data_IF_379166171823
#
_entry.id   IF_379166171823
#
_cell.length_a   1.000
_cell.length_b   1.000
_cell.length_c   1.000
_cell.angle_alpha   90.00
_cell.angle_beta   90.00
_cell.angle_gamma   90.00
#
_symmetry.space_group_name_H-M   'P 1'
#
loop_
_entity.id
_entity.type
_entity.pdbx_description
1 polymer ?
#
# COMPACT_ATOMS: atom_id res chain seq x y z
N UNK A 1 -28.93 8.39 -3.77
CA UNK A 1 -28.78 7.77 -3.48
C UNK A 1 -27.49 7.79 -5.01
N UNK A 2 -26.28 8.55 -4.05
CA UNK A 2 -25.60 8.81 -4.81
C UNK A 2 -24.38 7.08 -4.80
N UNK A 3 -24.27 6.87 -6.17
CA UNK A 3 -23.22 5.81 -6.07
C UNK A 3 -21.94 6.78 -6.70
N UNK A 4 -20.76 6.88 -5.65
CA UNK A 4 -20.07 7.86 -5.51
C UNK A 4 -18.91 6.96 -6.56
N UNK A 5 -18.51 7.32 -7.88
CA UNK A 5 -17.32 7.05 -8.56
C UNK A 5 -16.05 6.76 -8.04
N UNK A 6 -15.92 6.11 -7.84
CA UNK A 6 -14.10 6.45 -7.20
C UNK A 6 -13.20 6.46 -8.38
N UNK A 7 -12.99 7.67 -8.42
CA UNK A 7 -11.74 7.31 -9.32
C UNK A 7 -11.10 6.83 -8.54
N UNK A 8 -10.82 5.44 -9.29
CA UNK A 8 -9.38 4.81 -9.62
C UNK A 8 -8.26 5.67 -10.54
N UNK A 9 -7.85 7.08 -9.38
CA UNK A 9 -6.78 7.87 -10.83
C UNK A 9 -6.03 6.81 -10.86
N UNK A 10 -5.39 6.49 -12.71
CA UNK A 10 -4.79 5.53 -13.31
C UNK A 10 -3.40 6.25 -12.60
N UNK A 11 -2.82 5.78 -11.85
CA UNK A 11 -1.79 6.03 -11.63
C UNK A 11 -0.84 6.44 -12.71
N UNK A 12 0.04 7.36 -13.31
CA UNK A 12 1.00 7.83 -14.49
C UNK A 12 1.95 6.63 -13.57
N UNK A 13 2.72 5.48 -14.71
CA UNK A 13 3.93 4.75 -15.14
C UNK A 13 5.17 5.98 -15.19
N UNK A 14 5.30 6.54 -13.92
CA UNK A 14 6.52 7.67 -13.84
C UNK A 14 7.54 6.94 -14.15
N UNK A 15 8.15 6.11 -15.11
CA UNK A 15 9.24 5.72 -15.51
C UNK A 15 10.47 6.33 -14.55
N UNK A 16 10.77 5.55 -13.79
CA UNK A 16 11.91 6.27 -13.11
C UNK A 16 13.30 6.32 -13.48
N UNK A 17 13.76 7.01 -14.07
CA UNK A 17 15.24 7.49 -14.62
C UNK A 17 16.50 7.05 -13.57
N UNK A 18 16.52 5.87 -13.15
CA UNK A 18 17.66 5.70 -12.16
C UNK A 18 18.41 4.83 -12.42
N UNK A 19 20.03 5.33 -12.33
CA UNK A 19 21.02 4.49 -12.46
C UNK A 19 20.58 3.13 -12.44
N UNK A 20 21.73 2.08 -13.62
CA UNK A 20 21.68 0.84 -12.89
C UNK A 20 22.11 0.58 -11.82
N UNK A 21 21.13 -0.35 -11.34
CA UNK A 21 21.61 -0.81 -9.66
C UNK A 21 20.78 0.01 -8.38
N UNK A 22 20.27 1.08 -8.72
CA UNK A 22 19.50 1.49 -7.92
C UNK A 22 18.51 0.20 -7.57
N UNK A 23 18.31 0.51 -6.32
CA UNK A 23 17.09 -0.24 -5.37
C UNK A 23 16.37 0.72 -4.78
N UNK A 24 14.68 0.27 -4.14
CA UNK A 24 14.37 0.75 -2.75
C UNK A 24 15.02 -0.13 -1.89
N UNK A 25 15.27 0.15 -1.06
CA UNK A 25 15.73 -0.93 0.18
C UNK A 25 15.79 0.18 1.45
N UNK A 26 14.34 0.64 1.55
CA UNK A 26 14.52 1.84 2.82
C UNK A 26 14.63 0.72 4.19
N UNK A 27 15.33 1.52 5.50
CA UNK A 27 15.35 0.86 6.59
C UNK A 27 13.77 1.36 6.96
N UNK A 28 13.68 0.76 8.25
CA UNK A 28 12.44 0.93 9.24
C UNK A 28 11.82 2.52 9.51
N UNK A 29 12.92 3.08 10.05
CA UNK A 29 13.14 4.57 10.61
C UNK A 29 12.31 5.45 9.47
N UNK A 30 13.13 4.85 8.34
CA UNK A 30 12.88 6.15 6.75
C UNK A 30 11.64 5.69 6.38
N UNK A 31 11.56 4.08 6.32
CA UNK A 31 9.24 3.82 6.57
C UNK A 31 8.41 4.86 7.04
N UNK A 32 8.83 4.42 8.10
CA UNK A 32 7.57 5.66 9.18
C UNK A 32 8.02 6.77 8.85
N UNK A 33 9.47 7.92 8.87
CA UNK A 33 9.35 8.95 8.92
C UNK A 33 9.46 9.88 7.82
N UNK A 34 9.72 9.29 6.35
CA UNK A 34 9.55 9.96 5.41
C UNK A 34 8.34 9.34 4.52
N UNK A 35 7.99 8.16 4.85
CA UNK A 35 6.72 7.95 3.80
C UNK A 35 5.24 7.76 4.84
N UNK A 36 5.27 7.02 5.58
CA UNK A 36 3.89 6.84 6.57
C UNK A 36 3.93 8.04 7.07
N UNK A 37 4.25 8.71 8.18
CA UNK A 37 4.18 10.02 9.07
C UNK A 37 3.87 11.12 7.76
N UNK A 38 4.40 11.22 6.28
CA UNK A 38 4.16 12.37 5.74
C UNK A 38 2.62 11.95 5.24
N UNK A 39 1.94 10.55 4.61
CA UNK A 39 1.15 10.10 4.22
C UNK A 39 0.19 10.23 5.27
N UNK A 40 0.10 10.35 6.52
CA UNK A 40 -0.71 10.34 7.61
C UNK A 40 -1.24 11.73 7.27
N UNK A 41 -0.11 12.90 7.68
CA UNK A 41 -0.27 14.27 7.58
C UNK A 41 -0.94 14.99 6.50
N UNK A 42 -0.48 14.10 5.00
CA UNK A 42 -1.42 14.67 4.07
C UNK A 42 -1.90 13.35 3.11
N UNK A 43 -2.93 13.40 3.06
CA UNK A 43 -3.56 12.65 2.34
C UNK A 43 -3.13 12.66 0.91
N UNK A 44 -3.13 13.94 0.32
CA UNK A 44 -2.64 13.55 -0.95
C UNK A 44 -0.86 13.87 -1.07
N UNK A 45 -0.24 12.77 0.11
CA UNK A 45 1.16 12.88 -0.10
C UNK A 45 0.90 11.64 -0.79
N UNK A 46 2.08 11.76 -2.39
CA UNK A 46 2.12 10.69 -3.41
C UNK A 46 3.87 10.39 -3.07
N UNK A 47 3.76 8.81 -2.63
CA UNK A 47 5.27 8.16 -2.86
C UNK A 47 5.25 7.69 -3.90
N UNK A 48 6.91 8.32 -4.38
CA UNK A 48 7.23 7.99 -6.08
C UNK A 48 7.21 5.98 -5.86
N UNK A 49 8.02 5.76 -4.79
CA UNK A 49 8.32 4.11 -4.10
C UNK A 49 7.07 3.47 -3.90
N UNK A 50 6.02 4.29 -3.46
CA UNK A 50 5.14 2.84 -2.54
C UNK A 50 3.76 3.58 -3.12
N UNK A 51 2.91 2.11 -3.73
CA UNK A 51 1.80 2.61 -4.38
C UNK A 51 0.55 2.76 -3.00
N UNK A 52 -0.88 2.86 -3.61
CA UNK A 52 -2.25 2.32 -2.56
C UNK A 52 -2.26 1.55 -3.23
N UNK A 53 -3.29 0.57 -2.03
CA UNK A 53 -3.47 -0.71 -2.49
C UNK A 53 -4.88 -0.86 -0.83
N UNK A 54 -5.90 -1.37 -1.37
CA UNK A 54 -6.96 -1.89 -0.43
C UNK A 54 -6.51 -3.42 -0.26
N UNK A 55 -5.79 -4.05 0.58
CA UNK A 55 -5.36 -5.25 1.44
C UNK A 55 -6.19 -6.35 1.77
N UNK A 56 -7.59 -5.68 1.72
CA UNK A 56 -8.44 -6.41 1.74
C UNK A 56 -9.29 -6.89 0.55
N UNK A 57 -9.12 -6.69 -0.80
CA UNK A 57 -9.70 -6.47 -1.94
C UNK A 57 -9.10 -6.90 -2.65
N UNK A 58 -7.63 -7.16 -2.57
CA UNK A 58 -6.45 -7.83 -3.28
C UNK A 58 -6.11 -8.77 -3.09
N UNK A 59 -5.71 -9.93 -4.09
CA UNK A 59 -5.05 -11.14 -3.37
C UNK A 59 -3.59 -11.30 -3.55
N UNK A 60 -2.92 -11.94 -3.15
CA UNK A 60 -1.40 -11.67 -2.61
C UNK A 60 -0.56 -11.50 -4.00
N UNK A 61 -0.93 -12.65 -4.93
CA UNK A 61 -0.54 -13.09 -6.35
C UNK A 61 -0.43 -11.35 -7.01
N UNK A 62 -2.03 -10.88 -6.74
CA UNK A 62 -2.08 -9.66 -7.93
C UNK A 62 -1.38 -8.04 -7.46
N UNK A 63 -0.56 -8.47 -6.12
CA UNK A 63 -0.09 -7.24 -5.61
C UNK A 63 1.23 -6.91 -6.13
N UNK A 64 2.03 -7.54 -7.50
CA UNK A 64 3.33 -7.35 -7.68
C UNK A 64 3.14 -6.36 -8.57
N UNK A 65 1.56 -6.82 -9.57
CA UNK A 65 1.24 -5.88 -10.98
C UNK A 65 1.02 -4.40 -10.18
N UNK A 66 0.37 -4.21 -9.04
CA UNK A 66 0.09 -3.27 -8.66
C UNK A 66 1.18 -2.26 -7.94
N UNK A 67 2.11 -2.79 -7.67
CA UNK A 67 3.57 -2.18 -7.18
C UNK A 67 4.00 -1.23 -7.99
N UNK A 68 4.70 -0.05 -7.28
CA UNK A 68 4.93 1.24 -8.35
C UNK A 68 6.54 0.72 -8.82
N UNK A 69 7.24 0.18 -7.77
CA UNK A 69 8.35 -0.45 -7.38
C UNK A 69 9.04 -1.64 -6.90
N UNK A 70 10.05 -2.06 -6.86
CA UNK A 70 10.16 -3.24 -6.16
C UNK A 70 10.53 -4.80 -6.98
N UNK A 71 11.30 -5.19 -7.17
CA UNK A 71 11.75 -7.02 -7.83
C UNK A 71 10.89 -7.87 -6.92
N UNK A 72 11.75 -7.98 -5.77
CA UNK A 72 10.97 -9.13 -4.57
C UNK A 72 10.31 -8.86 -3.52
N UNK A 73 10.50 -7.16 -3.15
CA UNK A 73 9.61 -7.18 -2.04
C UNK A 73 9.23 -5.48 -2.72
N UNK A 74 7.71 -5.68 -2.24
CA UNK A 74 6.38 -4.18 -2.55
C UNK A 74 6.36 -3.44 -1.77
N UNK A 75 5.85 -2.33 -1.73
CA UNK A 75 5.29 -1.47 -0.86
C UNK A 75 4.18 -0.92 -0.96
N UNK A 76 3.50 -0.99 -0.20
CA UNK A 76 2.28 0.08 -0.13
C UNK A 76 1.19 0.86 0.83
N UNK A 77 0.94 1.75 0.78
CA UNK A 77 0.23 2.36 1.42
C UNK A 77 -1.65 1.43 1.58
N UNK A 78 -1.94 1.36 2.74
CA UNK A 78 -3.68 0.46 2.99
C UNK A 78 -4.19 1.21 3.95
N UNK A 79 -5.47 1.61 3.19
CA UNK A 79 -6.10 1.80 4.56
C UNK A 79 -6.38 1.30 6.13
N UNK A 80 -6.14 1.30 6.75
CA UNK A 80 -6.41 0.26 8.03
C UNK A 80 -8.12 -0.04 8.66
N UNK A 81 -8.04 -1.17 7.46
CA UNK A 81 -9.64 -1.14 7.66
C UNK A 81 -10.04 -2.15 8.93
N UNK A 82 -11.46 -2.08 9.66
CA UNK A 82 -11.45 -2.30 11.04
C UNK A 82 -12.59 -4.03 10.60
N UNK A 83 -12.35 -5.15 11.47
CA UNK A 83 -13.15 -6.11 11.02
C UNK A 83 -14.62 -5.73 11.90
N UNK A 84 -14.61 -4.73 13.28
CA UNK A 84 -16.24 -4.05 13.83
C UNK A 84 -15.61 -2.69 13.80
N UNK A 85 -17.55 -1.88 13.54
CA UNK A 85 -17.16 -1.01 13.92
C UNK A 85 -16.78 -0.37 15.04
N UNK A 86 -16.84 -0.91 16.11
CA UNK A 86 -16.53 -0.45 17.92
C UNK A 86 -14.92 -1.04 18.19
N UNK A 87 -14.18 -1.70 17.37
CA UNK A 87 -13.10 -2.61 18.01
C UNK A 87 -11.62 -2.34 17.54
N UNK A 88 -10.77 -2.69 17.65
CA UNK A 88 -9.48 -2.42 17.47
C UNK A 88 -8.90 -3.46 16.63
N UNK A 89 -9.54 -4.70 16.12
CA UNK A 89 -9.39 -5.83 15.18
C UNK A 89 -9.25 -5.27 14.11
N UNK A 90 -7.86 -4.96 13.69
CA UNK A 90 -7.95 -5.09 12.09
C UNK A 90 -8.41 -6.16 11.01
N UNK A 91 -9.49 -5.51 10.04
CA UNK A 91 -9.78 -7.00 9.21
C UNK A 91 -8.95 -7.36 8.05
N UNK A 92 -8.63 -8.95 8.17
CA UNK A 92 -7.37 -9.20 7.14
C UNK A 92 -7.67 -10.58 6.14
N UNK A 93 -8.80 -10.42 6.00
CA UNK A 93 -10.06 -11.38 4.65
C UNK A 93 -9.51 -10.44 3.62
N UNK A 94 -9.36 -11.30 2.63
CA UNK A 94 -9.79 -11.33 1.08
C UNK A 94 -10.67 -12.07 0.49
N UNK A 95 -10.68 -12.24 -0.48
CA UNK A 95 -12.10 -12.95 -1.34
C UNK A 95 -11.50 -14.54 -0.92
N UNK A 96 -10.06 -14.74 -1.47
CA UNK A 96 -9.87 -16.68 -1.34
C UNK A 96 -9.41 -16.79 -0.13
N UNK A 97 -9.40 -15.86 0.69
CA UNK A 97 -8.54 -16.35 2.45
C UNK A 97 -8.60 -14.99 2.89
N UNK A 98 -7.69 -15.05 4.10
CA UNK A 98 -7.21 -14.13 5.27
C UNK A 98 -5.92 -13.97 5.46
N UNK A 99 -5.07 -12.89 5.87
CA UNK A 99 -3.95 -13.00 6.29
C UNK A 99 -3.88 -13.15 7.63
N UNK A 100 -2.98 -14.19 8.04
CA UNK A 100 -2.78 -14.57 9.39
C UNK A 100 -1.35 -14.13 9.64
N UNK A 101 -0.95 -13.37 11.00
CA UNK A 101 -0.25 -12.76 11.81
C UNK A 101 0.90 -13.96 12.63
N UNK A 102 2.23 -13.41 12.40
CA UNK A 102 3.18 -14.70 12.38
C UNK A 102 3.92 -13.70 12.77
N UNK A 103 5.19 -13.97 14.08
CA UNK A 103 6.21 -13.32 14.72
C UNK A 103 5.08 -12.76 15.62
N UNK A 104 6.30 -11.95 16.44
CA UNK A 104 5.53 -11.33 17.92
C UNK A 104 6.07 -9.62 17.89
#
# INVERSE_FOLDING_TARGET
MECGEYLFDGGEEQHMDLPPGFRFYPTDEELITHYLSKKVADGHFVARAIGEVDLNKVEPWDLPWRAKMGEKEWYFFSVRDRKYPTGLRTNRATDAGYWKATGK
#
